data_IF_181694247561
#
_entry.id   IF_181694247561
#
_cell.length_a   1.000
_cell.length_b   1.000
_cell.length_c   1.000
_cell.angle_alpha   90.00
_cell.angle_beta   90.00
_cell.angle_gamma   90.00
#
_symmetry.space_group_name_H-M   'P 1'
#
loop_
_entity.id
_entity.type
_entity.pdbx_description
1 polymer ?
#
# COMPACT_ATOMS: atom_id res chain seq x y z
N UNK A 1 -21.62 55.60 -62.74
CA UNK A 1 -21.65 55.42 -61.41
C UNK A 1 -22.46 53.75 -61.20
N UNK A 2 -21.57 52.40 -61.09
CA UNK A 2 -22.69 51.54 -60.66
C UNK A 2 -21.90 51.05 -59.68
N UNK A 3 -22.20 50.58 -58.66
CA UNK A 3 -21.94 50.24 -57.39
C UNK A 3 -22.48 48.86 -57.32
N UNK A 4 -20.71 48.23 -56.65
CA UNK A 4 -20.47 47.06 -56.55
C UNK A 4 -20.71 46.44 -55.17
N UNK A 5 -21.70 45.40 -54.67
CA UNK A 5 -22.17 45.16 -54.07
C UNK A 5 -21.16 43.49 -53.84
N UNK A 6 -19.87 43.39 -53.07
CA UNK A 6 -19.21 42.37 -52.97
C UNK A 6 -19.62 41.81 -51.73
N UNK A 7 -20.31 40.44 -51.45
CA UNK A 7 -20.52 39.92 -50.46
C UNK A 7 -19.86 39.00 -49.36
N UNK A 8 -19.11 39.56 -48.83
CA UNK A 8 -17.79 39.22 -48.09
C UNK A 8 -18.84 37.90 -47.28
N UNK A 9 -19.07 36.83 -47.19
CA UNK A 9 -18.96 36.01 -46.49
C UNK A 9 -18.02 35.50 -45.70
N UNK A 10 -17.73 35.82 -44.59
CA UNK A 10 -16.31 35.75 -43.74
C UNK A 10 -16.95 34.27 -43.48
N UNK A 11 -16.54 33.21 -43.61
CA UNK A 11 -16.48 31.59 -42.79
C UNK A 11 -15.80 31.78 -41.44
N UNK A 12 -16.32 32.49 -40.39
CA UNK A 12 -15.54 31.77 -38.98
C UNK A 12 -15.84 30.53 -39.03
N UNK A 13 -14.85 29.67 -39.36
CA UNK A 13 -14.26 28.63 -38.60
C UNK A 13 -14.33 28.97 -37.40
N UNK A 14 -15.44 28.21 -36.43
CA UNK A 14 -15.54 27.89 -35.30
C UNK A 14 -14.60 26.78 -34.76
N UNK A 15 -13.39 27.14 -33.96
CA UNK A 15 -12.70 26.26 -33.78
C UNK A 15 -13.21 25.80 -32.74
N UNK A 16 -13.88 24.71 -32.49
CA UNK A 16 -14.41 23.63 -31.88
C UNK A 16 -13.44 23.46 -30.48
N UNK A 17 -13.46 23.94 -29.39
CA UNK A 17 -12.61 24.24 -28.74
C UNK A 17 -12.64 22.57 -28.10
N UNK A 18 -11.91 21.49 -28.70
CA UNK A 18 -11.57 20.15 -28.16
C UNK A 18 -11.41 19.75 -26.75
N UNK A 19 -11.78 19.80 -25.61
CA UNK A 19 -10.96 19.73 -24.41
C UNK A 19 -10.20 18.44 -24.40
N UNK A 20 -9.35 18.31 -23.27
CA UNK A 20 -8.16 17.50 -23.92
C UNK A 20 -8.36 16.81 -22.34
N UNK A 21 -7.55 15.76 -22.60
CA UNK A 21 -7.84 14.35 -21.14
C UNK A 21 -6.53 14.25 -20.95
N UNK A 22 -6.16 14.68 -19.51
CA UNK A 22 -4.54 14.29 -18.85
C UNK A 22 -4.84 13.23 -17.42
N UNK A 23 -4.71 12.58 -17.92
CA UNK A 23 -4.73 11.66 -17.02
C UNK A 23 -2.47 11.11 -16.59
N UNK A 24 -2.59 11.02 -14.99
CA UNK A 24 -1.80 10.72 -14.91
C UNK A 24 -1.56 10.31 -13.34
N UNK A 25 -0.89 9.31 -13.13
CA UNK A 25 -0.74 8.45 -11.59
C UNK A 25 0.39 9.06 -10.97
N UNK A 26 0.74 8.55 -9.63
CA UNK A 26 1.85 8.31 -8.54
C UNK A 26 1.86 6.92 -7.93
N UNK A 27 2.30 5.92 -8.05
CA UNK A 27 3.72 6.34 -9.21
C UNK A 27 3.34 6.09 -10.53
N UNK A 28 4.30 6.49 -11.74
CA UNK A 28 4.02 6.74 -13.24
C UNK A 28 4.38 5.51 -14.01
N UNK A 29 3.61 5.47 -15.41
CA UNK A 29 3.90 4.05 -15.67
C UNK A 29 2.28 3.26 -15.72
N UNK A 30 1.45 3.24 -14.97
CA UNK A 30 0.25 2.62 -14.73
C UNK A 30 -0.99 2.52 -16.02
N UNK A 31 -0.90 1.35 -16.31
CA UNK A 31 -2.00 1.27 -17.25
C UNK A 31 -3.56 1.57 -17.29
N UNK A 32 -3.80 2.28 -18.12
CA UNK A 32 -5.21 2.92 -18.11
C UNK A 32 -6.19 2.08 -19.25
N UNK A 33 -6.92 2.04 -18.55
CA UNK A 33 -8.34 1.21 -19.31
C UNK A 33 -9.51 1.97 -19.26
N UNK A 34 -10.43 1.82 -20.27
CA UNK A 34 -11.96 2.47 -20.51
C UNK A 34 -12.41 1.54 -20.01
N UNK A 35 -14.01 1.51 -19.54
CA UNK A 35 -14.48 0.55 -19.30
C UNK A 35 -16.26 1.14 -19.94
N UNK A 36 -16.56 0.75 -21.01
CA UNK A 36 -18.06 1.07 -21.30
C UNK A 36 -19.15 0.36 -20.07
N UNK A 37 -19.64 0.97 -19.85
CA UNK A 37 -20.62 0.22 -18.60
C UNK A 37 -21.97 -0.66 -19.02
N UNK A 38 -22.38 0.03 -20.41
CA UNK A 38 -23.45 -0.82 -20.65
C UNK A 38 -22.80 -2.45 -21.70
N UNK A 39 -21.67 -2.15 -22.17
CA UNK A 39 -21.14 -3.01 -23.00
C UNK A 39 -20.10 -4.15 -21.67
N UNK A 40 -19.58 -3.69 -21.06
CA UNK A 40 -18.76 -4.40 -20.04
C UNK A 40 -17.52 -4.76 -20.90
N UNK A 41 -17.30 -3.62 -21.79
CA UNK A 41 -15.61 -4.26 -22.40
C UNK A 41 -14.63 -3.53 -22.11
N UNK A 42 -13.70 -3.90 -21.37
CA UNK A 42 -12.41 -3.47 -20.53
C UNK A 42 -11.74 -2.96 -21.51
N UNK A 43 -11.20 -1.84 -22.53
CA UNK A 43 -10.00 -2.19 -23.62
C UNK A 43 -8.75 -0.95 -22.73
N UNK A 44 -7.72 -1.34 -23.18
CA UNK A 44 -6.26 -0.84 -22.41
C UNK A 44 -6.14 0.65 -23.83
N UNK A 45 -6.19 1.61 -23.39
CA UNK A 45 -5.67 3.02 -24.14
C UNK A 45 -4.68 3.55 -24.16
N UNK A 46 -3.35 3.30 -23.02
CA UNK A 46 -2.03 3.57 -22.93
C UNK A 46 -1.49 3.37 -21.23
N UNK A 47 -0.46 4.28 -21.36
CA UNK A 47 0.19 4.17 -19.64
C UNK A 47 0.02 5.88 -19.32
N UNK A 48 0.58 6.09 -18.04
CA UNK A 48 0.27 7.09 -17.59
C UNK A 48 1.95 7.64 -17.69
N UNK A 49 2.13 9.34 -17.57
CA UNK A 49 0.95 10.35 -18.44
C UNK A 49 0.61 9.84 -19.68
N UNK A 50 -0.69 10.09 -19.86
CA UNK A 50 -1.50 9.98 -20.61
C UNK A 50 -2.20 11.39 -21.22
N UNK A 51 -1.94 11.85 -23.01
CA UNK A 51 -2.44 13.41 -23.21
C UNK A 51 -3.47 13.21 -24.34
N UNK A 52 -4.85 13.10 -24.13
CA UNK A 52 -5.35 13.07 -25.44
C UNK A 52 -6.29 13.98 -25.97
N UNK A 53 -7.07 13.79 -26.92
CA UNK A 53 -8.28 14.85 -27.10
C UNK A 53 -9.55 14.04 -26.33
N UNK A 54 -10.21 14.98 -26.14
CA UNK A 54 -11.62 14.35 -25.11
C UNK A 54 -12.36 13.41 -26.03
N UNK A 55 -12.75 13.73 -27.80
CA UNK A 55 -13.78 13.44 -28.66
C UNK A 55 -12.98 12.16 -28.93
N UNK A 56 -11.34 12.42 -29.20
CA UNK A 56 -10.55 11.03 -29.59
C UNK A 56 -11.02 9.74 -28.19
N UNK A 57 -10.65 10.48 -27.14
CA UNK A 57 -11.06 9.70 -25.87
C UNK A 57 -12.40 8.97 -26.08
N UNK A 58 -13.50 9.75 -26.55
CA UNK A 58 -15.24 9.48 -26.35
C UNK A 58 -15.12 8.48 -27.65
N UNK A 59 -14.72 8.69 -28.73
CA UNK A 59 -14.98 8.07 -29.94
C UNK A 59 -15.01 6.54 -29.31
N UNK A 60 -14.17 6.00 -28.88
CA UNK A 60 -14.05 4.56 -28.17
C UNK A 60 -15.50 3.75 -27.44
N UNK A 61 -15.95 4.67 -26.97
CA UNK A 61 -17.26 4.27 -25.71
C UNK A 61 -18.63 4.54 -26.58
N UNK A 62 -18.46 5.82 -26.94
CA UNK A 62 -19.68 6.40 -27.77
C UNK A 62 -20.19 7.73 -27.35
N UNK A 63 -21.29 8.46 -28.01
CA UNK A 63 -21.59 9.88 -27.95
C UNK A 63 -22.93 10.15 -26.55
N UNK A 64 -22.20 10.72 -25.57
CA UNK A 64 -23.29 11.05 -24.15
C UNK A 64 -22.97 9.69 -23.38
N UNK A 65 -22.11 9.09 -23.27
CA UNK A 65 -22.16 8.05 -22.07
C UNK A 65 -21.21 8.21 -21.20
N UNK A 66 -21.10 8.39 -19.98
CA UNK A 66 -20.09 8.17 -18.59
C UNK A 66 -19.46 7.18 -18.91
N UNK A 67 -17.96 7.39 -18.92
CA UNK A 67 -17.17 6.79 -19.04
C UNK A 67 -16.10 6.15 -17.95
N UNK A 68 -16.20 4.86 -17.48
CA UNK A 68 -15.22 4.20 -16.19
C UNK A 68 -13.80 4.23 -17.31
N UNK A 69 -13.42 4.94 -15.90
CA UNK A 69 -11.46 5.00 -16.35
C UNK A 69 -11.12 4.25 -15.09
N UNK A 70 -10.19 2.92 -15.59
CA UNK A 70 -9.51 2.41 -14.10
C UNK A 70 -7.94 2.95 -14.66
N UNK A 71 -7.23 2.94 -14.00
CA UNK A 71 -6.07 2.97 -13.76
C UNK A 71 -5.10 2.03 -12.70
N UNK A 72 -4.37 0.86 -13.43
CA UNK A 72 -4.24 -0.37 -12.04
C UNK A 72 -2.32 -0.14 -12.82
N UNK A 73 -1.48 -0.37 -11.71
CA UNK A 73 -0.37 -1.23 -11.64
C UNK A 73 0.09 -2.17 -10.85
N UNK A 74 0.84 -3.23 -10.91
CA UNK A 74 1.14 -4.43 -10.53
C UNK A 74 2.01 -4.38 -9.42
N UNK A 75 0.94 -4.53 -8.14
CA UNK A 75 1.48 -4.04 -6.69
C UNK A 75 0.75 -3.06 -6.24
N UNK A 76 -0.36 -2.40 -6.86
CA UNK A 76 -1.26 -1.59 -6.32
C UNK A 76 -2.91 -1.58 -6.47
N UNK A 77 -3.62 -0.89 -5.44
CA UNK A 77 -5.12 -1.05 -6.03
C UNK A 77 -5.17 -0.45 -7.50
N UNK A 78 -6.32 -0.98 -7.81
CA UNK A 78 -6.94 0.03 -8.87
C UNK A 78 -8.23 0.96 -9.02
N UNK A 79 -6.88 2.16 -9.15
CA UNK A 79 -8.28 3.62 -9.16
C UNK A 79 -9.03 3.45 -10.20
N UNK A 80 -10.81 3.68 -9.71
CA UNK A 80 -11.44 4.28 -10.39
C UNK A 80 -12.38 5.13 -10.62
N UNK A 81 -12.85 5.69 -11.68
CA UNK A 81 -13.60 6.94 -11.52
C UNK A 81 -14.44 6.55 -12.79
N UNK A 82 -15.87 7.11 -12.32
CA UNK A 82 -16.39 7.44 -13.65
C UNK A 82 -16.72 9.46 -14.08
N UNK A 83 -16.26 8.92 -15.46
CA UNK A 83 -16.15 10.81 -16.09
C UNK A 83 -17.49 10.57 -16.45
N UNK A 84 -18.41 11.70 -16.25
CA UNK A 84 -19.26 12.37 -17.50
C UNK A 84 -18.81 12.68 -18.62
N UNK A 85 -20.20 12.84 -19.66
CA UNK A 85 -20.46 13.28 -20.69
C UNK A 85 -20.00 14.56 -20.56
N UNK A 86 -18.68 15.34 -20.99
CA UNK A 86 -18.45 16.60 -20.76
C UNK A 86 -17.80 17.37 -22.05
N UNK A 87 -18.16 18.56 -22.91
CA UNK A 87 -17.94 18.81 -23.57
C UNK A 87 -17.53 20.15 -23.61
N UNK A 88 -15.96 20.70 -24.52
CA UNK A 88 -15.28 21.60 -24.03
C UNK A 88 -14.79 22.21 -23.17
N UNK A 89 -14.61 21.08 -22.46
CA UNK A 89 -13.59 21.06 -20.85
C UNK A 89 -12.59 20.78 -21.18
N UNK A 90 -11.12 20.70 -20.33
CA UNK A 90 -9.96 19.84 -20.19
C UNK A 90 -10.73 19.02 -18.92
N UNK A 91 -10.01 17.62 -18.92
CA UNK A 91 -10.31 16.90 -17.79
C UNK A 91 -8.97 16.37 -16.99
N UNK A 92 -8.32 16.59 -16.09
CA UNK A 92 -7.39 16.27 -15.29
C UNK A 92 -7.71 15.62 -14.31
N UNK A 93 -7.30 13.48 -14.52
CA UNK A 93 -7.32 12.65 -13.16
C UNK A 93 -6.02 12.47 -12.94
N UNK A 94 -5.61 12.75 -11.53
CA UNK A 94 -4.52 12.20 -10.88
C UNK A 94 -4.43 11.29 -9.86
N UNK A 95 -4.36 9.74 -10.50
CA UNK A 95 -3.95 8.81 -9.38
C UNK A 95 -3.41 8.47 -8.79
N UNK A 96 -3.72 8.80 -7.32
CA UNK A 96 -2.28 8.38 -6.54
C UNK A 96 -2.91 6.68 -6.01
N UNK A 97 -2.11 6.12 -6.44
CA UNK A 97 -2.01 4.52 -6.17
C UNK A 97 -1.79 4.46 -4.86
N UNK A 98 -2.80 3.36 -4.16
CA UNK A 98 -2.57 2.79 -3.36
C UNK A 98 -2.00 1.53 -2.93
N UNK A 99 -0.56 1.08 -2.55
CA UNK A 99 0.06 -0.12 -2.40
C UNK A 99 -0.84 -1.38 -2.20
N UNK A 100 -0.93 -2.57 -2.90
CA UNK A 100 -1.97 -3.42 -2.37
C UNK A 100 -1.43 -4.13 -0.84
N UNK A 101 -2.90 -4.86 -0.01
CA UNK A 101 -2.36 -4.91 1.26
C UNK A 101 -1.38 -6.02 1.39
N UNK A 102 -1.42 -7.19 0.54
CA UNK A 102 -1.20 -8.30 0.85
C UNK A 102 0.54 -8.10 0.12
N UNK A 103 0.87 -7.27 -0.91
CA UNK A 103 2.33 -6.89 -0.92
C UNK A 103 2.82 -6.21 0.42
N UNK A 104 2.21 -5.33 1.04
CA UNK A 104 2.75 -4.53 2.30
C UNK A 104 2.68 -5.25 3.00
N UNK A 105 1.91 -6.53 3.15
CA UNK A 105 1.80 -7.33 4.57
C UNK A 105 3.07 -8.36 4.55
N UNK A 106 3.19 -8.87 3.11
CA UNK A 106 4.88 -9.85 2.96
C UNK A 106 6.01 -8.72 3.17
N UNK A 107 6.12 -7.44 2.62
CA UNK A 107 6.80 -6.79 2.81
C UNK A 107 7.33 -6.47 4.55
N UNK A 108 6.26 -5.95 5.08
CA UNK A 108 6.68 -6.00 6.26
C UNK A 108 6.99 -7.36 7.16
N UNK A 109 6.63 -8.48 6.64
CA UNK A 109 6.81 -9.53 7.14
C UNK A 109 8.14 -10.17 6.84
N UNK A 110 9.10 -9.49 5.48
CA UNK A 110 10.57 -9.79 5.26
C UNK A 110 11.33 -8.63 6.25
N UNK A 111 10.77 -7.35 6.37
CA UNK A 111 11.51 -6.86 7.27
C UNK A 111 11.49 -7.51 8.57
N UNK A 112 10.30 -7.59 9.07
CA UNK A 112 10.49 -8.50 10.67
C UNK A 112 11.77 -9.45 10.72
N UNK A 113 11.28 -10.55 9.76
CA UNK A 113 12.14 -12.14 9.04
C UNK A 113 13.82 -11.79 9.45
N UNK A 114 14.19 -10.35 8.81
CA UNK A 114 15.26 -10.17 8.79
C UNK A 114 15.91 -9.22 9.92
N UNK A 115 15.41 -8.48 10.50
CA UNK A 115 15.88 -8.43 11.67
C UNK A 115 15.63 -8.87 12.93
N UNK A 116 14.70 -10.03 13.29
CA UNK A 116 14.97 -10.97 14.03
C UNK A 116 16.30 -11.71 13.69
N UNK A 117 16.21 -12.02 12.64
CA UNK A 117 17.51 -12.82 12.32
C UNK A 117 19.01 -11.70 12.84
N UNK A 118 18.89 -10.47 12.71
CA UNK A 118 19.77 -9.46 12.92
C UNK A 118 19.81 -9.70 14.63
N UNK A 119 18.67 -9.66 15.56
CA UNK A 119 18.56 -9.69 16.49
C UNK A 119 19.45 -10.78 17.19
N UNK A 120 19.09 -12.09 16.33
CA UNK A 120 19.12 -13.11 16.65
C UNK A 120 21.04 -13.39 16.56
N UNK A 121 21.91 -13.07 15.75
CA UNK A 121 22.86 -13.13 15.73
C UNK A 121 24.02 -12.11 16.63
N UNK A 122 22.90 -10.65 17.04
CA UNK A 122 23.53 -10.01 17.90
C UNK A 122 23.44 -11.12 19.54
N UNK A 123 22.20 -11.55 19.74
CA UNK A 123 22.13 -12.38 20.64
C UNK A 123 23.49 -13.91 21.44
N UNK A 124 23.67 -14.28 19.77
CA UNK A 124 24.39 -15.43 19.64
C UNK A 124 26.03 -14.88 20.16
N UNK A 125 26.69 -13.78 19.45
CA UNK A 125 27.50 -12.84 20.26
C UNK A 125 27.35 -12.56 21.55
N UNK A 126 26.57 -12.43 22.40
CA UNK A 126 26.42 -12.22 23.61
C UNK A 126 25.93 -10.60 23.65
N UNK A 127 25.91 -9.95 22.58
CA UNK A 127 25.60 -8.13 22.61
C UNK A 127 23.97 -8.35 22.62
N UNK A 128 23.29 -8.72 24.13
CA UNK A 128 22.48 -8.54 24.49
C UNK A 128 21.94 -7.38 24.50
N UNK A 129 22.43 -5.83 24.89
CA UNK A 129 22.15 -4.84 24.58
C UNK A 129 21.80 -4.00 23.35
N UNK A 130 22.71 -4.76 22.13
CA UNK A 130 22.01 -3.87 20.95
C UNK A 130 21.07 -4.95 20.50
N UNK A 131 20.96 -6.15 20.56
CA UNK A 131 19.85 -7.19 20.71
C UNK A 131 18.50 -6.72 20.91
N UNK A 132 18.84 -6.32 22.42
CA UNK A 132 17.52 -5.54 23.28
C UNK A 132 17.01 -4.70 22.45
N UNK A 133 17.98 -3.32 22.08
CA UNK A 133 17.43 -2.14 21.18
C UNK A 133 16.75 -2.46 20.12
N UNK A 134 17.13 -3.33 19.30
CA UNK A 134 16.81 -3.99 18.03
C UNK A 134 15.22 -4.43 18.00
N UNK A 135 14.98 -5.35 18.86
CA UNK A 135 13.89 -6.08 19.39
C UNK A 135 13.03 -5.09 19.94
N UNK A 136 13.52 -3.87 20.51
CA UNK A 136 12.18 -2.67 20.94
C UNK A 136 11.66 -1.80 19.92
N UNK A 137 12.41 -1.49 18.76
CA UNK A 137 12.44 -1.26 17.37
C UNK A 137 11.31 -1.99 16.56
N UNK A 138 11.39 -3.55 17.15
CA UNK A 138 10.48 -4.55 16.04
C UNK A 138 8.96 -4.46 17.24
N UNK A 139 9.18 -4.27 18.20
CA UNK A 139 7.97 -4.63 19.24
C UNK A 139 7.10 -3.17 19.09
N UNK A 140 7.42 -1.95 18.70
CA UNK A 140 6.85 -0.75 18.34
C UNK A 140 6.19 -1.11 16.80
N UNK A 141 7.05 -1.75 16.15
CA UNK A 141 6.34 -1.39 14.83
C UNK A 141 5.73 -2.34 14.35
N UNK A 142 5.93 -4.00 15.12
CA UNK A 142 5.29 -5.55 15.26
C UNK A 142 4.71 -5.90 16.82
N UNK A 143 3.77 -5.17 17.11
CA UNK A 143 3.33 -5.26 18.30
C UNK A 143 2.80 -6.66 18.81
N UNK A 144 1.96 -7.26 17.78
CA UNK A 144 1.13 -8.27 17.65
C UNK A 144 1.85 -9.63 17.46
N UNK A 145 3.19 -9.67 17.11
CA UNK A 145 3.84 -10.67 16.63
C UNK A 145 4.93 -11.16 18.10
N UNK A 146 4.20 -12.29 18.17
CA UNK A 146 4.93 -13.06 19.87
C UNK A 146 6.10 -13.55 19.16
N UNK A 147 7.22 -13.67 18.71
CA UNK A 147 8.54 -14.17 18.52
C UNK A 147 9.05 -13.43 18.99
N UNK A 148 8.55 -11.87 18.78
CA UNK A 148 9.48 -10.61 19.09
C UNK A 148 9.88 -10.55 20.57
N UNK A 149 8.72 -10.80 20.91
CA UNK A 149 9.09 -11.13 22.86
C UNK A 149 9.26 -12.04 23.11
N UNK A 150 9.38 -13.48 22.60
CA UNK A 150 10.32 -14.71 22.92
C UNK A 150 11.40 -14.31 22.67
N UNK A 151 12.17 -13.50 21.39
CA UNK A 151 13.39 -13.35 21.67
C UNK A 151 14.05 -12.36 22.95
N UNK A 152 13.15 -11.49 23.23
CA UNK A 152 13.49 -10.50 24.08
C UNK A 152 13.54 -11.42 25.75
N UNK A 153 12.34 -12.42 25.85
CA UNK A 153 12.83 -13.01 26.71
C UNK A 153 14.20 -14.19 27.07
N UNK A 154 14.19 -14.81 25.80
CA UNK A 154 15.71 -15.73 25.55
C UNK A 154 17.10 -14.53 25.89
N UNK A 155 16.80 -13.26 25.63
CA UNK A 155 18.19 -12.70 25.88
C UNK A 155 18.12 -12.14 27.09
N UNK A 156 17.18 -12.04 27.66
CA UNK A 156 16.79 -12.25 29.55
C UNK A 156 17.48 -13.14 30.02
N UNK A 157 17.06 -14.28 29.10
CA UNK A 157 17.57 -15.69 30.01
C UNK A 157 18.92 -15.70 30.08
N UNK A 158 19.38 -15.28 28.92
CA UNK A 158 20.37 -15.87 28.55
C UNK A 158 21.97 -15.01 29.48
N UNK A 159 21.04 -13.72 29.68
CA UNK A 159 21.90 -12.62 30.27
C UNK A 159 21.64 -13.14 32.03
N UNK A 160 20.84 -13.98 32.52
CA UNK A 160 20.45 -14.44 34.03
C UNK A 160 19.83 -13.83 34.41
N UNK A 161 19.09 -12.54 34.24
CA UNK A 161 17.68 -11.85 34.34
C UNK A 161 16.53 -12.88 34.26
N UNK A 162 16.09 -13.77 34.94
CA UNK A 162 15.09 -14.70 35.28
C UNK A 162 13.61 -14.15 35.49
N UNK A 163 13.47 -12.65 36.15
CA UNK A 163 12.32 -12.19 36.33
C UNK A 163 12.22 -11.05 35.19
N UNK A 164 12.53 -10.48 33.90
CA UNK A 164 12.36 -9.86 33.12
C UNK A 164 12.25 -11.02 32.13
N UNK A 165 13.24 -12.45 31.56
CA UNK A 165 12.63 -12.98 30.82
C UNK A 165 11.59 -13.57 30.94
N UNK A 166 11.03 -13.79 32.49
CA UNK A 166 9.34 -14.19 32.58
C UNK A 166 8.57 -13.56 31.95
N UNK A 167 8.14 -12.07 32.57
CA UNK A 167 7.67 -11.16 31.89
C UNK A 167 7.74 -11.17 30.84
N UNK A 168 8.66 -11.13 29.79
CA UNK A 168 8.78 -11.49 28.55
C UNK A 168 8.20 -12.66 27.63
N UNK A 169 8.05 -13.82 28.49
CA UNK A 169 7.90 -14.87 27.50
C UNK A 169 6.51 -15.23 27.82
N UNK A 170 5.66 -14.47 29.42
CA UNK A 170 4.43 -14.09 29.54
C UNK A 170 3.59 -13.11 28.27
N UNK A 171 4.18 -12.22 28.31
CA UNK A 171 3.89 -11.42 27.08
C UNK A 171 4.05 -12.42 25.55
N UNK A 172 4.93 -13.11 25.45
CA UNK A 172 4.86 -13.91 23.83
C UNK A 172 3.39 -14.58 23.90
N UNK A 173 3.13 -15.56 24.70
CA UNK A 173 2.25 -15.94 25.03
C UNK A 173 0.44 -15.31 24.95
N UNK A 174 0.81 -14.58 25.80
CA UNK A 174 -0.41 -13.61 25.59
C UNK A 174 -0.94 -13.30 24.24
N UNK A 175 0.01 -12.48 23.54
CA UNK A 175 -0.03 -12.11 21.92
C UNK A 175 0.17 -13.14 21.12
N UNK A 176 0.05 -14.21 21.89
CA UNK A 176 -0.23 -15.73 20.84
C UNK A 176 -0.35 -17.21 21.85
N UNK A 177 -1.32 -17.56 22.07
CA UNK A 177 -1.32 -18.71 22.83
C UNK A 177 -1.12 -19.87 22.30
N UNK A 178 -0.68 -20.04 20.79
CA UNK A 178 -0.41 -21.12 20.20
C UNK A 178 0.96 -20.61 20.35
N UNK A 179 2.00 -20.31 21.17
CA UNK A 179 3.38 -20.08 20.83
C UNK A 179 4.19 -20.90 22.01
N UNK A 180 4.52 -22.24 21.45
CA UNK A 180 5.05 -23.57 22.61
C UNK A 180 6.29 -22.82 22.74
N UNK A 181 6.72 -22.33 22.65
CA UNK A 181 8.21 -22.20 23.20
C UNK A 181 8.12 -21.21 24.34
N UNK A 182 7.14 -20.13 24.27
CA UNK A 182 6.91 -19.37 25.19
C UNK A 182 6.38 -19.60 26.33
N UNK A 183 5.34 -20.51 26.15
CA UNK A 183 4.73 -21.52 26.86
C UNK A 183 5.49 -22.59 27.62
N UNK A 184 6.28 -23.08 27.21
CA UNK A 184 7.62 -23.73 27.96
C UNK A 184 8.08 -22.98 28.47
N UNK A 185 8.61 -21.95 28.63
CA UNK A 185 9.55 -21.38 28.83
C UNK A 185 8.89 -20.41 30.19
N UNK A 186 8.09 -19.80 29.99
CA UNK A 186 6.97 -19.14 31.08
C UNK A 186 7.15 -20.51 32.17
N UNK A 187 6.77 -21.41 31.84
CA UNK A 187 6.34 -22.58 32.88
C UNK A 187 7.48 -23.18 33.73
N UNK A 188 8.45 -22.96 32.60
CA UNK A 188 10.10 -23.51 33.39
C UNK A 188 10.16 -22.30 34.25
N UNK A 189 10.41 -21.06 34.34
CA UNK A 189 11.01 -20.51 35.03
C UNK A 189 10.16 -20.17 36.18
N UNK A 190 8.52 -20.08 36.19
CA UNK A 190 7.84 -20.08 37.44
C UNK A 190 8.35 -21.40 38.56
N UNK A 191 8.05 -22.44 37.21
CA UNK A 191 8.56 -23.50 38.29
C UNK A 191 10.60 -23.63 39.13
N UNK A 192 10.85 -23.49 38.62
CA UNK A 192 12.26 -23.27 38.50
C UNK A 192 12.53 -22.23 39.75
N UNK A 193 12.59 -20.94 39.56
CA UNK A 193 12.73 -19.65 40.22
C UNK A 193 11.74 -19.01 41.63
N UNK A 194 10.56 -20.23 41.15
CA UNK A 194 9.53 -19.97 42.25
C UNK A 194 8.96 -18.64 42.57
N UNK A 195 8.98 -18.00 41.26
CA UNK A 195 8.45 -16.40 41.05
C UNK A 195 7.06 -16.30 40.61
N UNK A 196 6.21 -16.55 41.68
CA UNK A 196 4.48 -16.10 41.69
C UNK A 196 4.54 -15.00 40.49
N UNK A 197 3.39 -15.11 39.94
CA UNK A 197 3.12 -13.98 38.78
C UNK A 197 2.42 -13.23 39.53
N UNK A 198 3.57 -11.98 39.58
CA UNK A 198 3.09 -10.31 39.50
C UNK A 198 2.45 -10.21 38.35
N UNK A 199 0.85 -10.14 38.87
CA UNK A 199 -0.45 -9.96 37.56
C UNK A 199 -0.14 -8.78 36.79
N UNK A 200 -0.36 -9.04 35.50
CA UNK A 200 -0.16 -8.33 34.37
C UNK A 200 -0.80 -6.79 34.85
#
# INVERSE_FOLDING_TARGET
MKIIYLLIISFLSGNVFAGKVNLTSTPEGAEIFVINQKAGNKRAIGKTPYVADFNAFMTEVGPNESIQVSIWKPGFEEFNIIVPPITGSDVRINANLRVEKNIKLTTDFDFLVSDLFDALRMTRLKDFQSSNEKLDLLIKKFPHFSVVYEMKGMNFYLNKDFKRSLNFYKKAFSVNPKNREAYRMMTYLEKKFNIKSQGI
#
